data_IF_928075630927
#
_entry.id   IF_928075630927
#
_cell.length_a   1.000
_cell.length_b   1.000
_cell.length_c   1.000
_cell.angle_alpha   90.00
_cell.angle_beta   90.00
_cell.angle_gamma   90.00
#
_symmetry.space_group_name_H-M   'P 1'
#
loop_
_entity.id
_entity.type
_entity.pdbx_description
1 polymer ?
#
# COMPACT_ATOMS: atom_id res chain seq x y z
N UNK A 1 8.69 8.51 -9.63
CA UNK A 1 8.74 7.14 -9.60
C UNK A 1 9.78 6.80 -10.66
N UNK A 2 9.76 5.73 -10.31
CA UNK A 2 11.36 5.06 -10.85
C UNK A 2 10.98 4.26 -11.80
N UNK A 3 11.84 3.76 -12.57
CA UNK A 3 11.42 3.04 -14.05
C UNK A 3 11.48 1.53 -13.96
N UNK A 4 11.71 0.73 -12.63
CA UNK A 4 11.55 -0.41 -12.31
C UNK A 4 9.30 -0.22 -11.56
N UNK A 5 9.41 1.04 -10.68
CA UNK A 5 8.14 1.31 -10.05
C UNK A 5 6.92 1.20 -11.78
N UNK A 6 7.45 1.89 -12.28
CA UNK A 6 6.75 2.47 -13.72
C UNK A 6 6.41 1.24 -14.69
N UNK A 7 7.11 -0.03 -14.71
CA UNK A 7 7.09 -1.09 -15.48
C UNK A 7 6.58 -2.05 -14.72
N UNK A 8 6.66 -2.19 -13.29
CA UNK A 8 5.55 -3.44 -12.65
C UNK A 8 4.38 -2.90 -12.46
N UNK A 9 4.07 -1.65 -12.43
CA UNK A 9 2.58 -0.81 -11.83
C UNK A 9 2.07 -1.03 -13.84
N UNK A 10 2.68 -0.74 -14.45
CA UNK A 10 2.21 -0.45 -15.45
C UNK A 10 1.75 -2.35 -15.84
N UNK A 11 2.56 -3.15 -15.86
CA UNK A 11 1.93 -4.50 -16.46
C UNK A 11 1.03 -5.01 -15.43
N UNK A 12 0.86 -5.12 -14.08
CA UNK A 12 -0.07 -5.18 -13.31
C UNK A 12 -1.75 -4.41 -13.92
N UNK A 13 -1.44 -3.55 -14.33
CA UNK A 13 -2.84 -2.49 -14.54
C UNK A 13 -3.10 -3.21 -15.93
N UNK A 14 -1.98 -3.12 -17.05
CA UNK A 14 -2.93 -3.93 -18.58
C UNK A 14 -3.21 -5.47 -18.20
N UNK A 15 -2.73 -6.30 -17.25
CA UNK A 15 -2.91 -7.41 -17.22
C UNK A 15 -4.64 -7.45 -16.79
N UNK A 16 -5.20 -6.69 -15.23
CA UNK A 16 -6.48 -6.13 -15.02
C UNK A 16 -7.07 -5.60 -15.71
N UNK A 17 -6.78 -4.79 -16.64
CA UNK A 17 -7.53 -4.31 -17.94
C UNK A 17 -8.01 -5.19 -18.51
N UNK A 18 -7.44 -6.33 -19.48
CA UNK A 18 -7.55 -7.21 -20.02
C UNK A 18 -8.80 -8.24 -19.39
N UNK A 19 -8.54 -8.66 -17.78
CA UNK A 19 -9.55 -9.49 -17.43
C UNK A 19 -10.95 -8.52 -17.19
N UNK A 20 -11.22 -7.34 -16.98
CA UNK A 20 -12.17 -6.65 -16.54
C UNK A 20 -12.80 -6.57 -18.49
N UNK A 21 -12.00 -6.38 -19.01
CA UNK A 21 -12.80 -6.57 -20.65
C UNK A 21 -13.26 -7.36 -20.67
N UNK A 22 -12.62 -8.73 -20.69
CA UNK A 22 -13.15 -10.19 -21.11
C UNK A 22 -14.62 -10.49 -19.98
N UNK A 23 -14.34 -9.86 -19.08
CA UNK A 23 -15.71 -10.28 -18.09
C UNK A 23 -16.65 -9.50 -18.70
N UNK A 24 -16.48 -7.82 -19.47
CA UNK A 24 -17.56 -7.34 -19.57
C UNK A 24 -18.13 -7.69 -20.99
N UNK A 25 -17.15 -8.16 -21.57
CA UNK A 25 -17.82 -9.22 -22.81
C UNK A 25 -18.51 -9.93 -22.40
N UNK A 26 -18.47 -11.02 -21.26
CA UNK A 26 -19.14 -12.22 -21.37
C UNK A 26 -20.03 -11.51 -20.71
N UNK A 27 -20.55 -11.09 -19.60
CA UNK A 27 -21.74 -9.87 -19.43
C UNK A 27 -22.36 -9.85 -20.40
N UNK A 28 -22.22 -8.98 -21.44
CA UNK A 28 -22.86 -8.42 -22.25
C UNK A 28 -23.82 -9.88 -23.69
N UNK A 29 -22.66 -10.41 -23.24
CA UNK A 29 -23.06 -11.48 -24.55
C UNK A 29 -23.58 -13.07 -23.80
N UNK A 30 -24.00 -12.66 -22.53
CA UNK A 30 -24.11 -13.89 -21.56
C UNK A 30 -23.19 -15.57 -22.62
N UNK A 31 -22.57 -14.97 -22.48
CA UNK A 31 -21.21 -16.46 -22.98
C UNK A 31 -21.31 -17.47 -21.39
N UNK A 32 -21.26 -18.29 -21.48
CA UNK A 32 -20.94 -19.49 -20.62
C UNK A 32 -19.49 -19.17 -20.13
N UNK A 33 -19.11 -19.08 -18.59
CA UNK A 33 -17.47 -19.34 -18.18
C UNK A 33 -16.96 -19.90 -18.51
N UNK A 34 -15.79 -19.61 -18.84
CA UNK A 34 -14.41 -21.17 -18.97
C UNK A 34 -14.51 -21.58 -17.52
N UNK A 35 -14.58 -20.39 -16.74
CA UNK A 35 -14.06 -21.21 -15.35
C UNK A 35 -15.75 -22.01 -14.61
N UNK A 36 -16.72 -22.34 -14.76
CA UNK A 36 -18.08 -22.74 -14.46
C UNK A 36 -17.11 -24.68 -14.35
N UNK A 37 -16.33 -24.89 -14.76
CA UNK A 37 -16.20 -26.64 -14.31
C UNK A 37 -15.48 -26.58 -13.07
N UNK A 38 -14.59 -25.93 -12.62
CA UNK A 38 -13.32 -26.11 -11.54
C UNK A 38 -14.23 -26.60 -10.46
N UNK A 39 -14.31 -27.77 -9.82
CA UNK A 39 -15.26 -28.17 -8.63
C UNK A 39 -15.20 -28.03 -7.12
N UNK A 40 -13.78 -26.55 -7.20
CA UNK A 40 -13.27 -26.18 -5.68
C UNK A 40 -13.51 -24.96 -5.10
N UNK A 41 -14.60 -24.89 -4.70
CA UNK A 41 -14.82 -23.56 -4.02
C UNK A 41 -15.13 -22.22 -4.90
N UNK A 42 -15.05 -22.24 -6.70
CA UNK A 42 -14.84 -21.22 -7.57
C UNK A 42 -15.85 -21.47 -8.61
N UNK A 43 -16.96 -20.86 -8.38
CA UNK A 43 -18.05 -20.75 -9.46
C UNK A 43 -17.93 -19.04 -9.58
N UNK A 44 -17.71 -18.68 -10.87
CA UNK A 44 -17.71 -17.37 -10.90
C UNK A 44 -19.18 -16.82 -11.64
N UNK A 45 -19.56 -18.08 -11.92
CA UNK A 45 -21.17 -17.50 -12.46
C UNK A 45 -21.96 -17.77 -11.71
N UNK A 46 -22.42 -18.01 -10.07
CA UNK A 46 -22.60 -17.68 -9.11
C UNK A 46 -22.68 -16.48 -8.78
N UNK A 47 -21.51 -15.68 -8.60
CA UNK A 47 -20.84 -14.49 -8.02
C UNK A 47 -21.30 -13.56 -9.37
N UNK A 48 -21.21 -13.53 -10.49
CA UNK A 48 -21.30 -12.80 -11.54
C UNK A 48 -22.99 -12.56 -11.97
N UNK A 49 -23.66 -13.81 -11.47
CA UNK A 49 -25.02 -13.40 -11.90
C UNK A 49 -26.20 -13.16 -10.44
N UNK A 50 -25.24 -13.25 -9.53
CA UNK A 50 -25.90 -11.97 -8.05
C UNK A 50 -26.32 -10.89 -7.89
N UNK A 51 -26.74 -10.40 -7.32
CA UNK A 51 -27.64 -9.20 -7.53
C UNK A 51 -26.62 -8.15 -6.99
N UNK A 52 -25.25 -8.66 -6.61
CA UNK A 52 -23.88 -7.44 -6.40
C UNK A 52 -23.17 -7.40 -7.57
N UNK A 53 -23.40 -8.01 -8.62
CA UNK A 53 -22.79 -7.63 -9.65
C UNK A 53 -23.26 -6.55 -10.65
N UNK A 54 -23.91 -5.94 -10.10
CA UNK A 54 -24.67 -4.68 -10.80
C UNK A 54 -24.80 -3.65 -9.04
N UNK A 55 -23.92 -2.31 -9.10
CA UNK A 55 -24.07 -1.41 -8.42
C UNK A 55 -24.46 -0.21 -9.30
N UNK A 56 -25.64 0.62 -8.89
CA UNK A 56 -26.66 1.73 -9.02
C UNK A 56 -26.75 1.34 -10.70
N UNK A 57 -27.41 0.02 -11.21
CA UNK A 57 -27.71 -0.35 -12.23
C UNK A 57 -26.61 -0.49 -13.43
N UNK A 58 -24.77 -0.14 -13.33
CA UNK A 58 -23.51 -0.33 -13.70
C UNK A 58 -22.94 -1.97 -13.56
N UNK A 59 -22.94 -2.36 -14.37
CA UNK A 59 -22.19 -3.68 -14.45
C UNK A 59 -20.77 -3.95 -13.56
N UNK A 60 -20.31 -4.51 -12.49
CA UNK A 60 -19.31 -4.35 -11.50
C UNK A 60 -17.72 -4.51 -12.39
N UNK A 61 -17.93 -5.17 -13.31
CA UNK A 61 -17.00 -5.20 -14.56
C UNK A 61 -16.74 -4.38 -15.70
N UNK A 62 -17.60 -3.17 -15.91
CA UNK A 62 -17.42 -1.64 -16.16
C UNK A 62 -16.56 -1.14 -15.60
N UNK A 63 -17.36 -1.12 -14.30
CA UNK A 63 -16.66 -0.10 -13.14
C UNK A 63 -14.70 0.00 -13.21
N UNK A 64 -14.72 -2.13 -13.17
CA UNK A 64 -13.45 -2.03 -13.23
C UNK A 64 -12.68 -1.52 -14.46
N UNK A 65 -12.78 -2.06 -16.00
CA UNK A 65 -12.70 -1.64 -16.87
C UNK A 65 -12.57 -0.26 -16.65
N UNK A 66 -13.59 0.58 -16.63
CA UNK A 66 -13.21 2.44 -16.18
C UNK A 66 -11.69 2.48 -15.02
N UNK A 67 -11.57 2.10 -13.75
CA UNK A 67 -10.70 1.69 -13.83
C UNK A 67 -9.10 2.18 -13.79
N UNK A 68 -9.27 0.59 -14.05
CA UNK A 68 -8.17 -0.01 -14.62
C UNK A 68 -7.57 0.92 -16.04
N UNK A 69 -8.68 1.52 -16.94
CA UNK A 69 -8.11 2.33 -17.99
C UNK A 69 -7.96 3.78 -17.64
N UNK A 70 -8.28 4.34 -16.35
CA UNK A 70 -7.93 5.62 -15.34
C UNK A 70 -6.23 5.23 -15.30
N UNK A 71 -6.89 4.30 -14.27
CA UNK A 71 -4.87 3.79 -13.98
C UNK A 71 -4.07 3.94 -14.66
N UNK A 72 -4.08 3.33 -16.39
CA UNK A 72 -2.97 3.13 -17.35
C UNK A 72 -2.85 4.65 -17.87
N UNK A 73 -3.81 5.61 -17.66
CA UNK A 73 -3.37 7.24 -17.99
C UNK A 73 -2.52 7.91 -17.16
N UNK A 74 -3.31 7.68 -15.64
CA UNK A 74 -2.38 8.71 -14.85
C UNK A 74 -0.88 8.30 -13.83
N UNK A 75 -0.75 6.67 -14.60
CA UNK A 75 0.44 6.26 -14.55
C UNK A 75 1.64 6.68 -15.24
N UNK A 76 0.90 6.34 -16.71
CA UNK A 76 1.81 7.27 -17.61
C UNK A 76 2.18 8.69 -17.63
N UNK A 77 1.15 9.65 -17.21
CA UNK A 77 1.48 10.83 -16.74
C UNK A 77 2.01 11.20 -15.47
N UNK A 78 1.86 10.36 -14.34
CA UNK A 78 2.46 10.47 -13.07
C UNK A 78 4.32 10.44 -13.38
N UNK A 79 5.00 9.28 -14.91
CA UNK A 79 6.25 9.33 -15.27
C UNK A 79 6.89 10.19 -15.98
N UNK A 80 5.51 10.24 -16.92
CA UNK A 80 6.38 11.45 -17.85
C UNK A 80 6.16 13.11 -17.05
N UNK A 81 5.35 13.14 -16.51
CA UNK A 81 4.94 15.18 -16.17
C UNK A 81 5.87 15.39 -14.63
N UNK A 82 6.56 13.71 -13.96
CA UNK A 82 6.71 13.56 -12.41
C UNK A 82 6.85 14.95 -11.70
N UNK A 83 5.17 15.63 -11.69
CA UNK A 83 4.11 16.43 -10.89
C UNK A 83 3.95 15.86 -9.98
N UNK A 84 3.89 16.27 -8.78
CA UNK A 84 3.06 15.77 -7.57
C UNK A 84 1.46 15.59 -7.78
N UNK A 85 0.91 16.59 -8.26
CA UNK A 85 -0.43 16.24 -8.72
C UNK A 85 -0.87 15.20 -9.41
N UNK A 86 -0.24 14.50 -10.38
CA UNK A 86 -0.78 13.43 -10.96
C UNK A 86 -0.39 12.14 -9.82
N UNK A 87 0.94 12.12 -9.01
CA UNK A 87 1.22 11.48 -7.90
C UNK A 87 0.42 11.12 -6.74
N UNK A 88 -0.22 12.34 -6.69
CA UNK A 88 -1.44 12.38 -5.84
C UNK A 88 -2.56 11.36 -6.36
N UNK A 89 -3.21 11.78 -7.50
CA UNK A 89 -4.12 11.00 -8.28
C UNK A 89 -4.09 9.73 -8.18
N UNK A 90 -3.16 9.15 -8.13
CA UNK A 90 -2.34 7.89 -8.68
C UNK A 90 -2.70 7.38 -7.38
N UNK A 91 -2.41 8.16 -5.96
CA UNK A 91 -2.55 7.27 -4.68
C UNK A 91 -3.75 6.80 -4.21
N UNK A 92 -4.58 8.17 -4.53
CA UNK A 92 -5.94 8.18 -4.14
C UNK A 92 -7.05 7.07 -4.89
N UNK A 93 -6.92 6.72 -6.46
CA UNK A 93 -7.19 5.41 -7.02
C UNK A 93 -6.81 3.90 -6.89
N UNK A 94 -5.26 4.60 -6.79
CA UNK A 94 -5.27 2.68 -6.11
C UNK A 94 -5.69 2.53 -4.68
N UNK A 95 -5.52 3.46 -4.02
CA UNK A 95 -6.44 3.47 -2.37
C UNK A 95 -7.87 3.07 -2.31
N UNK A 96 -9.13 3.78 -3.56
CA UNK A 96 -10.34 3.77 -3.92
C UNK A 96 -10.51 2.14 -4.08
N UNK A 97 -9.40 1.77 -4.91
CA UNK A 97 -9.35 0.12 -5.82
C UNK A 97 -9.23 -0.85 -4.79
N UNK A 98 -8.24 -0.73 -3.89
CA UNK A 98 -7.88 -1.17 -2.63
C UNK A 98 -9.39 -1.70 -1.66
N UNK A 99 -9.91 -0.39 -1.41
CA UNK A 99 -11.18 -0.45 -0.23
C UNK A 99 -11.85 -1.25 -1.43
N UNK A 100 -12.55 -1.09 -2.50
CA UNK A 100 -13.22 -1.97 -3.43
C UNK A 100 -13.20 -3.31 -3.27
N UNK A 101 -11.94 -3.78 -3.44
CA UNK A 101 -11.55 -4.99 -3.15
C UNK A 101 -11.86 -5.85 -1.98
N UNK A 102 -11.55 -5.07 -1.28
CA UNK A 102 -11.85 -5.69 0.36
C UNK A 102 -13.49 -5.61 0.44
N UNK A 103 -14.10 -5.04 -0.49
CA UNK A 103 -15.56 -4.94 -0.01
C UNK A 103 -15.82 -6.18 -1.10
N UNK A 104 -15.40 -6.40 -1.95
CA UNK A 104 -15.82 -7.23 -2.65
C UNK A 104 -15.46 -8.77 -1.75
N UNK A 105 -14.22 -9.12 -2.08
CA UNK A 105 -14.13 -10.04 -1.38
C UNK A 105 -14.70 -10.77 -0.11
N UNK A 106 -14.77 -9.79 0.55
CA UNK A 106 -15.67 -9.63 1.79
C UNK A 106 -17.45 -10.23 1.61
N UNK A 107 -18.01 -9.72 0.34
CA UNK A 107 -19.37 -10.55 0.02
C UNK A 107 -18.84 -11.39 -0.79
N UNK A 108 -18.02 -12.09 -1.13
CA UNK A 108 -17.89 -13.37 -2.09
C UNK A 108 -17.38 -14.42 -0.72
N UNK A 109 -16.91 -14.04 0.48
CA UNK A 109 -16.13 -15.03 1.15
C UNK A 109 -17.10 -15.08 2.44
N UNK A 110 -18.27 -14.11 2.25
CA UNK A 110 -18.84 -14.06 4.38
C UNK A 110 -20.59 -14.25 3.68
N UNK A 111 -20.84 -13.82 2.15
CA UNK A 111 -22.50 -14.02 2.28
C UNK A 111 -22.74 -14.71 0.57
N UNK A 112 -22.00 -14.70 -0.55
CA UNK A 112 -22.30 -15.54 -1.49
C UNK A 112 -21.52 -16.88 -1.33
N UNK A 113 -20.29 -17.09 -0.63
CA UNK A 113 -19.71 -18.48 -0.54
C UNK A 113 -19.51 -18.81 -1.57
N UNK A 114 -18.68 -18.20 -2.40
CA UNK A 114 -18.39 -19.04 -3.35
C UNK A 114 -16.93 -17.57 -4.32
N UNK A 115 -16.07 -18.10 -4.48
CA UNK A 115 -15.23 -17.65 -5.21
C UNK A 115 -15.28 -17.12 -6.58
N UNK A 116 -15.17 -16.17 -7.37
CA UNK A 116 -14.57 -16.14 -8.54
C UNK A 116 -13.39 -15.67 -9.17
N UNK A 117 -12.39 -16.27 -9.54
CA UNK A 117 -11.13 -16.38 -10.79
C UNK A 117 -10.81 -15.09 -10.34
N UNK A 118 -11.67 -14.33 -11.39
CA UNK A 118 -11.21 -13.24 -12.32
C UNK A 118 -11.39 -12.41 -11.11
N UNK A 119 -12.47 -11.67 -10.21
CA UNK A 119 -12.57 -11.03 -9.19
C UNK A 119 -11.54 -11.52 -8.18
N UNK A 120 -11.06 -12.69 -7.69
CA UNK A 120 -10.31 -12.65 -6.69
C UNK A 120 -8.76 -12.13 -7.49
N UNK A 121 -8.51 -12.71 -8.75
CA UNK A 121 -7.30 -11.86 -9.81
C UNK A 121 -7.37 -10.15 -9.45
N UNK A 122 -8.39 -9.67 -10.20
CA UNK A 122 -8.61 -8.34 -9.78
C UNK A 122 -8.57 -7.90 -8.33
N UNK A 123 -8.83 -8.18 -7.56
CA UNK A 123 -8.65 -7.94 -6.06
C UNK A 123 -6.65 -7.96 -5.78
N UNK A 124 -6.42 -9.30 -6.20
CA UNK A 124 -4.94 -9.26 -6.08
C UNK A 124 -3.46 -8.31 -6.51
N UNK A 125 -4.84 -7.66 -7.75
CA UNK A 125 -3.99 -6.84 -8.90
C UNK A 125 -3.92 -5.38 -7.66
N UNK A 126 -5.30 -5.27 -7.74
CA UNK A 126 -5.88 -4.09 -6.56
C UNK A 126 -4.73 -3.77 -5.13
N UNK A 127 -4.44 -4.76 -4.72
CA UNK A 127 -3.64 -5.18 -3.28
C UNK A 127 -2.38 -4.92 -3.58
N UNK A 128 -1.65 -5.30 -4.92
CA UNK A 128 -0.55 -5.22 -5.22
C UNK A 128 -0.03 -3.93 -5.50
N UNK A 129 -1.05 -3.26 -6.53
CA UNK A 129 -0.58 -1.93 -7.00
C UNK A 129 -0.86 -0.61 -5.75
N UNK A 130 -1.86 -1.02 -4.95
CA UNK A 130 -1.55 -0.33 -3.48
C UNK A 130 -0.58 -0.31 -2.71
N UNK A 131 0.09 -1.69 -2.84
CA UNK A 131 1.70 -1.72 -1.75
C UNK A 131 2.84 -1.08 -2.52
N UNK A 132 2.52 -1.46 -4.24
CA UNK A 132 4.12 -0.65 -4.67
C UNK A 132 3.59 0.73 -4.84
N UNK A 133 2.42 1.05 -4.96
CA UNK A 133 2.37 2.85 -4.80
C UNK A 133 2.63 3.59 -3.83
N UNK A 134 2.22 2.93 -2.52
CA UNK A 134 2.59 3.37 -1.25
C UNK A 134 3.89 3.68 -1.07
N UNK A 135 4.67 2.37 -1.13
CA UNK A 135 6.05 2.16 -1.01
C UNK A 135 6.83 3.23 -1.91
N UNK A 136 6.50 3.67 -2.87
CA UNK A 136 7.12 4.08 -3.88
C UNK A 136 7.13 5.61 -3.49
N UNK A 137 6.11 5.96 -2.89
CA UNK A 137 5.63 7.68 -2.40
C UNK A 137 6.10 7.66 -1.00
N UNK A 138 7.92 8.09 -0.69
CA UNK A 138 7.50 8.54 1.32
C UNK A 138 6.59 9.23 1.65
N UNK A 139 6.32 10.47 1.07
CA UNK A 139 4.93 11.02 2.02
C UNK A 139 3.59 10.17 1.77
N UNK A 140 3.19 9.57 0.99
CA UNK A 140 2.15 8.60 1.20
C UNK A 140 1.94 7.54 2.17
N UNK A 141 3.21 7.26 2.33
CA UNK A 141 3.81 6.15 3.20
C UNK A 141 4.17 6.34 4.82
N UNK A 142 4.78 7.82 5.01
CA UNK A 142 4.66 8.48 6.31
C UNK A 142 3.19 8.64 6.74
N UNK A 143 2.56 9.41 5.89
CA UNK A 143 1.01 9.96 5.98
C UNK A 143 0.70 8.22 6.53
N UNK A 144 0.43 7.39 5.63
CA UNK A 144 0.04 5.94 6.12
C UNK A 144 -0.04 5.55 7.53
N UNK A 145 1.36 5.47 7.49
CA UNK A 145 1.87 5.23 9.14
C UNK A 145 1.47 6.12 10.47
N UNK A 146 1.43 7.64 10.04
CA UNK A 146 0.81 8.47 10.85
C UNK A 146 -0.59 8.64 10.99
N UNK A 147 -1.25 8.17 10.28
CA UNK A 147 -3.06 7.32 10.72
C UNK A 147 -3.58 6.38 10.97
N UNK A 148 -2.11 5.43 11.01
CA UNK A 148 -2.17 3.82 11.59
C UNK A 148 -1.39 4.18 12.98
N UNK A 149 -0.66 4.99 13.40
CA UNK A 149 -0.48 5.33 14.93
C UNK A 149 -1.23 6.48 15.84
N UNK A 150 -1.95 7.09 14.58
CA UNK A 150 -3.37 7.77 15.59
C UNK A 150 -4.22 7.02 16.07
N UNK A 151 -4.96 5.81 15.02
CA UNK A 151 -5.69 5.16 14.82
C UNK A 151 -5.74 4.32 16.00
N UNK A 152 -4.99 3.36 16.07
CA UNK A 152 -4.74 2.45 16.24
C UNK A 152 -3.65 2.02 17.13
N UNK A 153 -2.30 2.24 16.70
CA UNK A 153 -1.06 2.23 18.06
C UNK A 153 -0.98 2.78 19.23
N UNK A 154 -1.29 4.36 18.61
CA UNK A 154 -1.46 5.06 19.84
C UNK A 154 -2.63 4.66 21.18
N UNK A 155 -3.73 4.23 20.83
CA UNK A 155 -5.08 3.74 21.74
C UNK A 155 -4.23 2.46 22.20
N UNK A 156 -3.63 1.54 21.18
CA UNK A 156 -3.12 0.08 22.36
C UNK A 156 -1.68 0.50 23.22
N UNK A 157 -1.28 1.20 22.92
CA UNK A 157 -0.08 1.89 23.36
C UNK A 157 -0.20 2.30 24.95
N UNK A 158 -1.02 3.01 24.80
CA UNK A 158 -1.75 3.87 26.31
C UNK A 158 -2.69 2.68 27.07
N UNK A 159 -2.50 1.59 26.83
CA UNK A 159 -3.44 0.44 27.66
C UNK A 159 -2.59 -0.58 28.29
N UNK A 160 -0.83 0.29 28.36
CA UNK A 160 -0.01 -0.45 28.98
C UNK A 160 0.69 0.37 29.63
N UNK A 161 1.30 0.32 31.27
CA UNK A 161 2.50 0.94 31.65
C UNK A 161 3.91 1.64 30.97
N UNK A 162 3.87 2.81 31.17
CA UNK A 162 4.64 3.69 30.04
C UNK A 162 6.41 3.37 30.09
N UNK A 163 6.98 2.27 31.56
CA UNK A 163 8.29 2.06 31.44
C UNK A 163 7.99 0.86 30.54
N UNK A 164 6.80 -0.47 30.66
CA UNK A 164 7.40 -1.02 29.93
C UNK A 164 7.20 -0.49 28.28
N UNK A 165 6.51 -0.11 27.67
CA UNK A 165 6.44 0.94 26.66
C UNK A 165 8.05 1.33 25.85
N UNK A 166 8.79 2.39 27.38
CA UNK A 166 9.69 2.34 26.63
C UNK A 166 10.98 1.41 26.80
N UNK A 167 10.91 0.84 27.68
CA UNK A 167 11.99 -0.71 27.92
C UNK A 167 11.86 -1.36 26.29
N UNK A 168 10.30 -1.74 25.77
CA UNK A 168 9.70 -2.33 24.99
C UNK A 168 10.41 -1.70 23.67
N UNK A 169 10.37 -0.60 23.55
CA UNK A 169 10.29 0.53 22.47
C UNK A 169 12.03 0.59 21.89
N UNK A 170 13.01 0.65 23.27
CA UNK A 170 14.36 0.72 23.00
C UNK A 170 15.02 -0.38 22.94
N UNK A 171 14.51 -1.89 23.54
CA UNK A 171 14.66 -2.64 23.24
C UNK A 171 14.57 -3.48 21.79
N UNK A 172 13.48 -3.03 21.46
CA UNK A 172 13.17 -3.22 19.79
C UNK A 172 14.01 -2.26 18.79
N UNK A 173 14.23 -1.14 19.40
CA UNK A 173 15.10 -0.42 18.29
C UNK A 173 16.59 -1.22 18.46
N UNK A 174 16.96 -1.47 19.61
CA UNK A 174 18.80 -1.73 20.00
C UNK A 174 18.38 -3.34 19.12
N UNK A 175 17.96 -3.96 18.65
CA UNK A 175 17.24 -5.30 17.68
C UNK A 175 17.41 -5.04 16.74
N UNK A 176 16.46 -3.89 16.26
CA UNK A 176 16.52 -3.63 14.73
C UNK A 176 18.15 -3.04 14.30
N UNK A 177 18.39 -2.32 15.21
CA UNK A 177 19.89 -1.64 14.65
C UNK A 177 20.79 -2.58 14.46
N UNK A 178 21.01 -4.00 14.65
CA UNK A 178 21.82 -5.13 15.12
C UNK A 178 21.73 -5.47 13.45
N UNK A 179 20.50 -5.43 12.28
CA UNK A 179 21.15 -6.01 11.61
C UNK A 179 20.91 -4.80 10.53
N UNK A 180 22.16 -5.22 10.01
CA UNK A 180 22.59 -4.38 8.14
C UNK A 180 21.17 -3.86 7.22
N UNK A 181 20.98 -5.37 6.84
CA UNK A 181 19.39 -5.10 6.05
C UNK A 181 18.21 -4.58 6.34
N UNK A 182 17.97 -3.86 7.87
CA UNK A 182 16.96 -3.54 8.41
C UNK A 182 17.20 -1.83 8.30
N UNK A 183 18.17 -1.41 8.60
CA UNK A 183 19.14 -0.33 8.87
C UNK A 183 19.19 0.21 7.34
N UNK A 184 19.87 -0.17 5.85
CA UNK A 184 19.88 -0.31 4.93
C UNK A 184 18.77 0.26 4.75
N UNK A 185 17.57 -0.44 4.78
CA UNK A 185 15.93 -0.74 4.34
C UNK A 185 15.28 0.68 5.10
N UNK A 186 15.38 0.77 6.06
CA UNK A 186 14.60 2.10 6.55
C UNK A 186 15.67 3.41 6.23
N UNK A 187 16.66 3.29 6.10
CA UNK A 187 17.55 4.79 5.61
C UNK A 187 17.40 4.92 4.42
N UNK A 188 16.71 4.13 3.63
CA UNK A 188 16.37 4.60 2.28
C UNK A 188 14.70 4.79 2.16
N UNK A 189 14.31 4.86 3.33
CA UNK A 189 12.90 5.38 2.85
C UNK A 189 12.79 6.85 4.47
N UNK A 190 13.19 6.75 5.40
CA UNK A 190 12.99 7.49 6.39
C UNK A 190 14.33 8.90 6.23
N UNK A 191 15.35 8.36 5.52
CA UNK A 191 16.36 9.69 5.48
C UNK A 191 15.56 10.21 4.40
N UNK A 192 15.95 11.84 4.91
CA UNK A 192 15.52 13.08 3.97
C UNK A 192 17.07 13.81 4.06
N UNK A 193 17.08 14.16 2.78
CA UNK A 193 18.39 15.11 2.64
C UNK A 193 18.07 16.28 2.26
N UNK A 194 17.83 17.40 3.17
CA UNK A 194 17.84 19.31 2.73
C UNK A 194 19.16 19.62 3.39
N UNK A 195 19.30 20.85 3.07
CA UNK A 195 20.02 21.59 3.28
C UNK A 195 19.61 22.27 4.93
N UNK A 196 18.30 22.69 5.08
CA UNK A 196 18.15 22.68 6.44
C UNK A 196 17.90 22.27 7.10
N UNK A 197 17.83 20.79 7.03
CA UNK A 197 18.26 19.76 8.40
C UNK A 197 19.90 19.21 8.46
N UNK A 198 20.87 19.99 7.90
CA UNK A 198 22.47 20.09 8.43
C UNK A 198 22.26 20.63 10.00
N UNK A 199 23.39 20.18 10.97
CA UNK A 199 23.69 21.09 11.80
C UNK A 199 25.08 20.58 12.50
N UNK A 200 25.87 21.66 13.26
CA UNK A 200 26.93 21.51 14.26
C UNK A 200 26.56 21.66 15.26
N UNK A 201 27.41 20.39 15.78
CA UNK A 201 27.03 20.47 17.48
C UNK A 201 27.97 19.90 18.09
N UNK A 202 28.72 20.88 19.01
CA UNK A 202 30.05 20.21 19.29
C UNK A 202 31.24 20.16 18.55
N UNK A 203 31.36 21.15 17.39
CA UNK A 203 32.39 20.51 16.18
C UNK A 203 32.61 20.14 15.47
N UNK A 204 30.84 18.60 15.91
CA UNK A 204 30.36 17.63 14.83
C UNK A 204 29.55 18.01 13.88
N UNK A 205 29.68 17.18 12.56
CA UNK A 205 28.51 18.01 11.80
C UNK A 205 27.85 16.92 11.24
N UNK A 206 26.35 16.99 10.99
CA UNK A 206 25.57 15.73 11.20
C UNK A 206 24.59 16.54 9.90
N UNK A 207 24.15 15.25 8.94
CA UNK A 207 23.37 15.44 8.08
C UNK A 207 21.90 15.91 7.94
N UNK A 208 21.66 15.26 9.21
CA UNK A 208 20.01 15.44 10.15
C UNK A 208 20.23 15.71 11.46
N UNK A 209 18.97 16.64 11.85
CA UNK A 209 18.62 16.34 13.20
C UNK A 209 18.98 15.39 14.24
N UNK A 210 20.15 15.79 15.40
CA UNK A 210 20.21 14.61 16.22
C UNK A 210 19.49 15.53 17.52
N UNK A 211 19.04 14.24 18.21
CA UNK A 211 18.26 14.08 19.42
C UNK A 211 17.10 13.46 19.44
N UNK A 212 16.95 12.71 20.60
CA UNK A 212 15.71 11.85 21.07
C UNK A 212 14.89 12.88 22.35
N UNK A 213 14.30 12.69 22.94
CA UNK A 213 13.34 13.12 24.01
C UNK A 213 14.72 12.76 25.04
N UNK A 214 14.95 14.12 25.73
CA UNK A 214 15.50 13.92 27.01
C UNK A 214 15.46 12.74 27.72
N UNK A 215 15.92 11.58 28.40
CA UNK A 215 16.08 10.51 29.20
C UNK A 215 15.58 9.41 28.42
N UNK A 216 14.85 9.33 27.07
CA UNK A 216 14.47 8.52 26.50
C UNK A 216 15.67 7.46 26.10
N UNK A 217 16.76 7.88 26.04
CA UNK A 217 17.62 6.75 25.85
C UNK A 217 18.83 6.93 26.65
N UNK A 218 18.89 6.83 27.81
CA UNK A 218 19.89 6.86 28.72
C UNK A 218 20.75 5.99 28.87
N UNK A 219 21.04 4.79 28.35
CA UNK A 219 21.39 3.76 27.93
C UNK A 219 22.25 3.30 26.69
N UNK A 220 21.74 4.52 25.79
CA UNK A 220 22.29 4.87 24.32
C UNK A 220 22.47 3.27 23.91
N UNK A 221 21.43 2.78 23.48
CA UNK A 221 21.07 1.76 23.13
C UNK A 221 20.96 1.83 21.43
N UNK A 222 20.23 3.07 21.34
CA UNK A 222 19.63 3.53 19.88
C UNK A 222 20.77 3.95 18.92
N UNK A 223 22.09 4.26 19.55
CA UNK A 223 23.07 4.26 18.54
C UNK A 223 23.01 4.10 17.09
N UNK A 224 22.76 2.53 17.12
CA UNK A 224 22.58 2.07 15.78
C UNK A 224 21.68 1.78 14.81
N UNK A 225 20.71 2.27 15.01
CA UNK A 225 19.05 2.83 14.79
C UNK A 225 18.73 4.14 14.29
N UNK A 226 19.34 5.08 15.21
CA UNK A 226 18.88 6.48 14.89
C UNK A 226 19.24 6.89 13.77
N UNK A 227 20.27 7.09 12.89
CA UNK A 227 20.66 7.38 11.75
C UNK A 227 19.74 6.86 10.78
N UNK A 228 19.81 5.25 10.75
CA UNK A 228 18.43 4.99 9.89
C UNK A 228 16.82 5.19 9.85
N UNK A 229 16.64 5.67 11.02
CA UNK A 229 15.45 6.62 11.08
C UNK A 229 15.27 7.88 10.55
N UNK A 230 16.65 8.57 10.41
CA UNK A 230 16.79 10.24 10.37
C UNK A 230 17.13 10.72 10.97
N UNK A 231 17.96 10.69 11.84
CA UNK A 231 18.46 11.36 13.33
C UNK A 231 20.01 10.65 12.88
N UNK A 232 21.13 11.76 12.90
CA UNK A 232 22.55 11.88 12.87
C UNK A 232 22.63 12.28 11.09
#
# INVERSE_FOLDING_TARGET
MNLLTFLSTLGLVIIGFFDARYLTLVHYKKIILVCHQIPLFVDCGKVLQSSYSTMFGIPLAVLGLINYSVLIIIIILAFISQKRFFQYWLIIQTKIGFIASLYFMFLQLFIIKSLCLYCTTSAVISTILFIIVIFSFKLALLSLIGIIYKLIVKRILFLFDPEFIHESMTGFGETLGKSRLITKFLSQYLITHHQSLKQSLAGINFNNPVGLAAGFDYEAKLTQISNAIGFG
#
